data_IF_951478918653
#
_entry.id   IF_951478918653
#
_cell.length_a   1.000
_cell.length_b   1.000
_cell.length_c   1.000
_cell.angle_alpha   90.00
_cell.angle_beta   90.00
_cell.angle_gamma   90.00
#
_symmetry.space_group_name_H-M   'P 1'
#
loop_
_entity.id
_entity.type
_entity.pdbx_description
1 polymer ?
#
# COMPACT_ATOMS: atom_id res chain seq x y z
N UNK A 1 13.88 0.71 2.61
CA UNK A 1 12.73 1.70 2.65
C UNK A 1 12.71 2.84 2.77
N UNK A 2 12.40 4.02 1.52
CA UNK A 2 12.20 5.36 1.89
C UNK A 2 10.47 5.45 2.17
N UNK A 3 10.37 6.20 3.10
CA UNK A 3 9.45 6.12 3.97
C UNK A 3 8.83 7.73 3.90
N UNK A 4 7.45 7.57 4.03
CA UNK A 4 6.38 9.21 3.80
C UNK A 4 6.87 9.35 5.23
N UNK A 5 6.81 11.07 5.41
CA UNK A 5 6.85 11.07 6.84
C UNK A 5 5.21 12.23 7.13
N UNK A 6 4.69 11.71 6.63
CA UNK A 6 2.90 12.06 6.71
C UNK A 6 2.20 11.28 7.33
N UNK A 7 1.15 11.21 8.28
CA UNK A 7 0.18 10.40 8.76
C UNK A 7 -1.21 10.76 8.04
N UNK A 8 -1.55 9.34 7.35
CA UNK A 8 -2.20 8.93 6.39
C UNK A 8 -2.44 9.91 5.21
N UNK A 9 -1.50 9.67 4.24
CA UNK A 9 -1.12 10.21 2.83
C UNK A 9 -2.73 9.97 2.28
N UNK A 10 -2.71 10.94 1.20
CA UNK A 10 -3.72 10.70 -0.09
C UNK A 10 -2.77 10.64 -1.42
N UNK A 11 -3.84 9.68 -2.39
CA UNK A 11 -2.95 9.19 -3.52
C UNK A 11 -1.83 10.04 -4.04
N UNK A 12 -2.57 11.37 -4.72
CA UNK A 12 -1.68 12.31 -5.25
C UNK A 12 -0.32 12.53 -4.08
N UNK A 13 -0.46 12.36 -2.93
CA UNK A 13 1.12 12.71 -2.20
C UNK A 13 1.74 11.63 -2.37
N UNK A 14 1.56 10.25 -2.65
CA UNK A 14 1.94 8.92 -3.16
C UNK A 14 2.60 8.74 -4.10
N UNK A 15 1.72 9.36 -5.56
CA UNK A 15 2.02 9.31 -7.11
C UNK A 15 3.23 10.65 -6.68
N UNK A 16 3.18 11.68 -6.01
CA UNK A 16 4.56 12.79 -6.39
C UNK A 16 5.75 12.26 -5.16
N UNK A 17 5.25 11.19 -4.70
CA UNK A 17 6.24 10.99 -3.73
C UNK A 17 7.36 9.69 -4.55
N UNK A 18 6.63 8.47 -5.35
CA UNK A 18 7.32 7.82 -6.52
C UNK A 18 7.71 8.34 -7.25
N UNK A 19 7.10 9.06 -7.98
CA UNK A 19 7.87 10.16 -9.12
C UNK A 19 9.35 11.12 -8.53
N UNK A 20 9.03 11.64 -6.91
CA UNK A 20 10.09 12.16 -7.08
C UNK A 20 11.07 11.07 -6.67
N UNK A 21 11.47 9.88 -5.86
CA UNK A 21 11.94 9.47 -5.71
C UNK A 21 12.44 7.63 -6.28
N UNK A 22 11.15 7.74 -7.44
CA UNK A 22 11.00 6.16 -8.34
C UNK A 22 10.37 6.95 -9.52
N UNK A 23 11.38 7.54 -10.28
CA UNK A 23 10.72 8.28 -11.99
C UNK A 23 10.65 7.61 -12.66
N UNK A 24 11.71 5.87 -12.79
CA UNK A 24 10.96 5.13 -13.96
C UNK A 24 10.58 4.17 -13.68
N UNK A 25 10.18 4.05 -12.25
CA UNK A 25 9.07 3.34 -12.14
C UNK A 25 7.57 3.30 -11.57
N UNK A 26 7.34 4.90 -11.88
CA UNK A 26 6.39 5.46 -11.40
C UNK A 26 4.68 4.36 -11.95
N UNK A 27 4.73 3.67 -13.45
CA UNK A 27 3.55 3.07 -13.77
C UNK A 27 4.35 1.48 -13.04
N UNK A 28 4.95 0.94 -12.73
CA UNK A 28 5.28 -0.37 -11.94
C UNK A 28 5.12 -0.34 -11.05
N UNK A 29 5.77 0.23 -9.74
CA UNK A 29 5.11 0.14 -8.37
C UNK A 29 3.60 0.42 -8.41
N UNK A 30 2.91 -0.44 -8.36
CA UNK A 30 1.55 -0.99 -7.83
C UNK A 30 0.96 0.02 -6.46
N UNK A 31 -0.06 0.22 -6.39
CA UNK A 31 -1.07 0.93 -4.87
C UNK A 31 -2.58 0.01 -4.90
N UNK A 32 -2.43 -0.09 -3.45
CA UNK A 32 -3.47 -0.72 -3.06
C UNK A 32 -4.44 0.13 -2.81
N UNK A 33 -5.86 -0.28 -3.89
CA UNK A 33 -6.86 0.84 -3.86
C UNK A 33 -7.33 0.62 -2.21
N UNK A 34 -7.89 2.30 -1.60
CA UNK A 34 -8.99 1.69 -1.13
C UNK A 34 -8.03 2.27 0.63
N UNK A 35 -6.42 1.95 0.10
CA UNK A 35 -5.37 1.43 1.44
C UNK A 35 -4.47 3.01 1.69
N UNK A 36 -4.92 3.79 0.34
CA UNK A 36 -3.68 4.95 0.56
C UNK A 36 -3.57 5.64 1.98
N UNK A 37 -4.23 5.58 3.43
CA UNK A 37 -4.15 5.94 4.37
C UNK A 37 -3.14 5.68 5.28
N UNK A 38 -3.06 3.81 4.77
CA UNK A 38 -2.17 3.17 5.39
C UNK A 38 -0.81 2.63 4.76
N UNK A 39 -0.53 3.60 3.65
CA UNK A 39 0.52 3.72 2.87
C UNK A 39 2.18 3.92 4.29
N UNK A 40 3.24 3.61 4.09
CA UNK A 40 3.97 3.46 4.99
C UNK A 40 5.28 4.22 3.87
N UNK A 41 5.33 3.68 2.80
CA UNK A 41 6.70 4.19 1.78
C UNK A 41 6.85 2.37 0.57
N UNK A 42 7.94 2.56 0.33
CA UNK A 42 8.87 1.80 -0.98
C UNK A 42 9.69 0.79 -0.16
N UNK A 43 9.44 -0.41 -0.39
CA UNK A 43 10.29 -1.67 -0.20
C UNK A 43 10.78 -2.01 -1.12
N UNK A 44 12.17 -2.23 -1.15
CA UNK A 44 13.00 -2.93 -2.15
C UNK A 44 13.98 -4.14 -1.51
N UNK A 45 13.48 -4.94 -2.01
CA UNK A 45 14.23 -6.62 -1.81
C UNK A 45 16.03 -6.70 -2.99
N UNK A 46 16.89 -7.50 -2.63
CA UNK A 46 17.86 -7.83 -3.69
C UNK A 46 17.50 -8.56 -4.73
N UNK A 47 17.31 -8.04 -5.66
CA UNK A 47 17.27 -8.25 -6.92
C UNK A 47 15.84 -8.53 -7.17
N UNK A 48 14.72 -7.92 -6.47
CA UNK A 48 13.17 -7.99 -6.69
C UNK A 48 12.90 -6.41 -7.23
N UNK A 49 11.58 -6.43 -7.76
CA UNK A 49 11.20 -5.03 -7.76
C UNK A 49 10.67 -4.27 -6.80
N UNK A 50 10.70 -3.00 -6.91
CA UNK A 50 10.01 -1.98 -5.56
C UNK A 50 8.59 -2.33 -5.71
N UNK A 51 8.17 -2.11 -4.56
CA UNK A 51 7.00 -2.49 -4.07
C UNK A 51 6.34 -1.45 -2.93
N UNK A 52 4.85 -0.81 -3.22
CA UNK A 52 4.39 -0.36 -1.75
C UNK A 52 4.38 -1.02 -0.32
N UNK A 53 4.50 -0.60 0.27
CA UNK A 53 4.51 -1.54 1.94
C UNK A 53 3.19 -0.34 2.79
N UNK A 54 2.53 -1.02 3.01
CA UNK A 54 1.39 -0.57 3.96
C UNK A 54 1.25 -1.01 5.71
N UNK A 55 0.70 -0.36 6.34
CA UNK A 55 0.33 -0.81 7.83
C UNK A 55 -1.02 -1.96 7.73
N UNK A 56 -0.56 -2.76 7.80
CA UNK A 56 -1.66 -4.05 8.12
C UNK A 56 -2.99 -3.96 8.91
N UNK A 57 -2.42 -3.29 10.15
CA UNK A 57 -3.54 -3.16 11.05
C UNK A 57 -4.54 -1.94 10.34
N UNK A 58 -3.82 -0.88 10.14
CA UNK A 58 -4.92 0.89 9.46
C UNK A 58 -5.09 -0.32 8.29
N UNK A 59 -4.65 -1.07 7.39
CA UNK A 59 -5.67 -1.36 6.44
C UNK A 59 -6.53 -2.05 6.63
N UNK A 60 -7.40 -3.37 7.88
CA UNK A 60 -7.95 -3.63 8.22
C UNK A 60 -8.76 -2.66 8.96
N UNK A 61 -8.51 -1.51 9.46
CA UNK A 61 -9.18 -0.48 10.32
C UNK A 61 -9.70 0.50 8.84
N UNK A 62 -9.47 0.54 7.50
CA UNK A 62 -10.11 1.18 6.72
C UNK A 62 -11.40 0.42 5.91
N UNK A 63 -11.52 -1.04 6.46
CA UNK A 63 -12.22 -1.94 5.83
C UNK A 63 -13.21 -2.09 7.06
N UNK A 64 -12.99 -1.96 8.12
CA UNK A 64 -14.09 -2.06 9.26
C UNK A 64 -15.25 -0.60 9.10
N UNK A 65 -14.93 0.22 8.27
CA UNK A 65 -15.46 1.43 8.09
C UNK A 65 -17.02 0.86 7.28
N UNK A 66 -17.08 -0.39 6.63
CA UNK A 66 -17.99 -0.87 5.66
C UNK A 66 -18.18 -2.16 6.18
N UNK A 67 -17.64 -3.47 7.27
CA UNK A 67 -17.93 -4.47 7.23
C UNK A 67 -17.57 -4.56 8.87
N UNK A 68 -17.63 -5.55 9.67
CA UNK A 68 -17.29 -6.16 10.94
C UNK A 68 -15.96 -6.29 11.05
N UNK A 69 -15.52 -6.42 12.39
CA UNK A 69 -13.81 -6.78 12.68
C UNK A 69 -13.70 -7.93 11.87
N UNK A 70 -14.30 -9.01 12.19
CA UNK A 70 -14.12 -10.21 11.58
C UNK A 70 -14.36 -10.51 10.24
N UNK A 71 -14.93 -10.04 9.55
CA UNK A 71 -15.08 -9.76 8.17
C UNK A 71 -14.07 -9.00 7.54
N UNK A 72 -13.82 -7.98 7.87
CA UNK A 72 -12.68 -7.30 7.40
C UNK A 72 -10.96 -8.08 7.92
N UNK A 73 -11.02 -8.78 8.80
CA UNK A 73 -9.34 -9.52 9.10
C UNK A 73 -9.46 -10.88 7.56
N UNK A 74 -10.72 -11.20 7.68
CA UNK A 74 -10.58 -12.31 6.75
C UNK A 74 -11.03 -11.87 5.08
N UNK A 75 -11.66 -10.78 4.95
CA UNK A 75 -10.98 -10.26 3.79
C UNK A 75 -10.11 -9.51 3.20
N UNK A 76 -9.51 -8.98 3.88
CA UNK A 76 -8.15 -8.65 4.20
C UNK A 76 -6.90 -9.86 4.06
N UNK A 77 -6.84 -10.94 4.67
CA UNK A 77 -6.22 -12.22 4.66
C UNK A 77 -6.30 -12.68 3.33
N UNK A 78 -7.40 -12.39 2.68
CA UNK A 78 -8.18 -13.44 1.30
C UNK A 78 -7.82 -12.71 0.17
N UNK A 79 -8.36 -11.12 0.11
CA UNK A 79 -8.51 -10.61 -1.26
C UNK A 79 -7.22 -9.65 -0.95
N UNK A 80 -6.59 -9.41 -0.11
CA UNK A 80 -5.44 -8.07 -0.02
C UNK A 80 -4.10 -9.01 0.16
N UNK A 81 -3.71 -9.93 1.42
CA UNK A 81 -2.33 -10.09 2.04
C UNK A 81 -2.07 -10.98 0.84
N UNK A 82 -3.26 -12.17 0.20
CA UNK A 82 -2.56 -13.57 -0.36
C UNK A 82 -2.95 -12.94 -2.02
N UNK A 83 -3.18 -11.64 -2.49
CA UNK A 83 -3.55 -11.45 -3.70
C UNK A 83 -1.93 -10.41 -4.41
N UNK A 84 -1.97 -11.36 -5.51
CA UNK A 84 -0.34 -11.43 -6.01
C UNK A 84 -0.82 -11.04 -7.55
N UNK A 85 -0.42 -9.38 -7.56
CA UNK A 85 -1.32 -8.53 -8.78
C UNK A 85 0.69 -8.09 -9.42
N UNK A 86 1.43 -7.99 -9.48
CA UNK A 86 2.67 -7.76 -10.18
C UNK A 86 3.56 -8.29 -10.91
N UNK A 87 3.01 -8.39 -12.22
CA UNK A 87 3.56 -8.88 -13.38
C UNK A 87 4.92 -8.49 -13.83
#
# INVERSE_FOLDING_TARGET
>A
MKKIKKKNPTRKMIEGFIEEYYPDELNHILLADGFDEAFLGIGSSHGGKNVAIYDRAKCIRLLEKDMSPLEAEEYFGFNVECAYVGD
#
